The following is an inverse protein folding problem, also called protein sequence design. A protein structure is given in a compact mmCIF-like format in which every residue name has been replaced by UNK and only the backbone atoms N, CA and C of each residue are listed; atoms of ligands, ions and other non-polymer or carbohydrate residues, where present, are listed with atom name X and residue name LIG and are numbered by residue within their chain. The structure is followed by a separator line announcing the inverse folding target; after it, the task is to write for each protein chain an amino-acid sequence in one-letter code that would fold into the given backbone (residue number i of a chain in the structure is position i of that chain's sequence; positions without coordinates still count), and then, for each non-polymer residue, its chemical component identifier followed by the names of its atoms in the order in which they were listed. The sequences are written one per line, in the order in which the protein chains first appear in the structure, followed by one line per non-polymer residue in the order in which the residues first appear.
data_IF_650720715864
#
_entry.id   IF_650720715864
#
_cell.length_a   1.000
_cell.length_b   1.000
_cell.length_c   1.000
_cell.angle_alpha   90.00
_cell.angle_beta   90.00
_cell.angle_gamma   90.00
#
_symmetry.space_group_name_H-M   'P 1'
#
loop_
_entity.id
_entity.type
_entity.pdbx_description
1 polymer ?
#
# COMPACT_ATOMS: atom_id res chain seq x y z
N UNK A 1 85.33 -2.49 20.11
CA UNK A 1 84.14 -3.16 20.01
C UNK A 1 84.49 -4.87 20.83
N UNK A 2 83.20 -4.18 21.98
CA UNK A 2 83.42 -5.39 23.21
C UNK A 2 82.23 -6.02 23.44
N UNK A 3 82.09 -7.25 22.58
CA UNK A 3 81.14 -8.75 22.73
C UNK A 3 80.38 -8.75 24.10
N UNK A 4 79.41 -8.47 24.13
CA UNK A 4 79.41 -9.15 25.61
C UNK A 4 78.51 -10.41 25.63
N UNK A 5 79.02 -11.26 26.48
CA UNK A 5 78.43 -12.78 26.68
C UNK A 5 77.06 -13.26 26.74
N UNK A 6 76.76 -14.49 25.37
CA UNK A 6 75.40 -14.68 25.46
C UNK A 6 75.22 -15.27 26.47
N UNK A 7 75.68 -15.38 27.87
CA UNK A 7 75.00 -16.06 28.98
C UNK A 7 74.13 -15.50 29.67
N UNK A 8 73.73 -14.10 29.15
CA UNK A 8 72.86 -13.12 30.17
C UNK A 8 71.51 -13.34 29.93
N UNK A 9 71.36 -13.72 28.81
CA UNK A 9 70.16 -13.82 28.21
C UNK A 9 69.71 -15.40 28.45
N UNK A 10 70.45 -16.49 28.68
CA UNK A 10 69.77 -17.16 28.86
C UNK A 10 69.46 -17.42 30.38
N UNK A 11 69.69 -16.69 31.21
CA UNK A 11 69.80 -17.25 32.14
C UNK A 11 68.40 -16.07 32.88
N UNK A 12 68.14 -15.18 32.26
CA UNK A 12 66.40 -14.06 32.16
C UNK A 12 66.00 -15.14 31.44
N UNK A 13 65.94 -16.28 30.83
CA UNK A 13 64.95 -16.92 29.78
C UNK A 13 64.53 -18.29 30.95
N UNK A 14 65.64 -18.82 32.34
CA UNK A 14 65.17 -19.69 32.96
C UNK A 14 64.28 -19.31 34.09
N UNK A 15 64.46 -18.17 34.34
CA UNK A 15 63.82 -17.41 35.43
C UNK A 15 62.36 -17.03 35.19
N UNK A 16 61.70 -17.47 34.04
CA UNK A 16 60.62 -17.12 33.51
C UNK A 16 59.64 -18.66 33.23
N UNK A 17 60.30 -19.39 33.57
CA UNK A 17 59.95 -20.98 33.24
C UNK A 17 59.45 -21.31 34.53
N UNK A 18 60.03 -20.66 35.55
CA UNK A 18 59.55 -21.10 37.10
C UNK A 18 58.48 -20.32 37.92
N UNK A 19 57.10 -19.77 37.07
CA UNK A 19 56.18 -19.16 37.65
C UNK A 19 55.38 -20.62 38.06
N UNK A 20 55.42 -21.36 38.50
CA UNK A 20 54.55 -22.24 38.80
C UNK A 20 53.27 -21.67 39.16
N UNK A 21 52.43 -22.33 37.94
CA UNK A 21 50.78 -22.16 38.43
C UNK A 21 50.23 -23.52 39.85
N UNK A 22 50.49 -22.31 40.77
CA UNK A 22 49.52 -23.14 41.99
C UNK A 22 47.87 -23.25 41.55
N UNK A 23 47.71 -25.04 41.54
CA UNK A 23 46.34 -25.26 41.06
C UNK A 23 45.66 -24.51 41.95
N UNK A 24 44.80 -23.62 41.54
CA UNK A 24 43.49 -22.82 42.37
C UNK A 24 42.11 -24.00 41.80
N UNK A 25 41.53 -24.60 43.42
CA UNK A 25 41.38 -25.60 43.22
C UNK A 25 39.44 -25.13 42.66
N UNK A 26 39.61 -25.78 41.64
CA UNK A 26 38.48 -25.89 40.82
C UNK A 26 37.28 -26.19 41.66
N UNK A 27 36.09 -25.13 41.87
CA UNK A 27 35.08 -25.40 42.64
C UNK A 27 34.06 -26.45 41.63
N UNK A 28 33.56 -27.61 42.20
CA UNK A 28 32.61 -28.26 42.00
C UNK A 28 31.72 -28.18 40.89
N UNK A 29 31.97 -28.15 39.33
CA UNK A 29 31.27 -28.09 38.32
C UNK A 29 29.40 -27.89 38.75
N UNK A 30 29.36 -29.32 39.29
CA UNK A 30 27.95 -29.36 39.87
C UNK A 30 27.17 -28.03 40.86
N UNK A 31 27.98 -27.42 41.63
CA UNK A 31 27.61 -26.32 42.30
C UNK A 31 27.26 -25.23 41.80
N UNK A 32 28.65 -25.08 40.49
CA UNK A 32 28.31 -23.81 39.66
C UNK A 32 26.93 -23.85 38.74
N UNK A 33 26.57 -25.35 38.50
CA UNK A 33 25.42 -25.90 37.33
C UNK A 33 24.34 -25.15 38.24
N UNK A 34 23.99 -25.83 39.76
CA UNK A 34 22.77 -25.66 40.39
C UNK A 34 22.85 -23.84 40.79
N UNK A 35 23.80 -23.46 41.22
CA UNK A 35 23.52 -22.35 41.39
C UNK A 35 22.95 -21.38 40.07
N UNK A 36 23.58 -21.57 39.02
CA UNK A 36 23.07 -20.65 37.71
C UNK A 36 21.87 -21.22 37.53
N UNK A 37 21.20 -22.87 37.45
CA UNK A 37 19.46 -23.01 37.29
C UNK A 37 19.28 -22.33 38.26
N UNK A 38 19.27 -21.97 39.76
CA UNK A 38 18.67 -21.77 40.92
C UNK A 38 18.53 -20.01 40.20
N UNK A 39 19.26 -19.46 39.83
CA UNK A 39 19.45 -17.94 39.68
C UNK A 39 18.92 -17.60 38.05
N UNK A 40 18.39 -18.53 37.29
CA UNK A 40 17.74 -18.52 35.95
C UNK A 40 16.48 -18.23 36.53
N UNK A 41 15.95 -19.76 37.37
CA UNK A 41 14.72 -19.80 37.38
C UNK A 41 14.19 -18.75 38.42
N UNK A 42 14.84 -17.89 39.35
CA UNK A 42 14.55 -16.96 40.07
C UNK A 42 14.75 -15.59 39.01
N UNK A 43 14.85 -15.00 37.97
CA UNK A 43 14.73 -14.50 37.22
C UNK A 43 14.07 -14.66 35.97
N UNK A 44 13.53 -15.84 35.86
CA UNK A 44 12.09 -15.72 35.10
C UNK A 44 10.86 -15.15 35.38
N UNK A 45 10.57 -13.82 34.63
CA UNK A 45 9.51 -12.83 35.04
C UNK A 45 8.34 -13.50 35.16
N UNK A 46 7.57 -13.77 36.05
CA UNK A 46 6.60 -13.92 36.56
C UNK A 46 5.41 -13.81 35.07
N UNK A 47 5.05 -14.74 34.23
CA UNK A 47 4.19 -14.36 33.37
C UNK A 47 2.88 -13.60 33.55
N UNK A 48 2.90 -12.13 33.67
CA UNK A 48 1.72 -11.80 33.64
C UNK A 48 1.08 -11.79 32.52
N UNK A 49 -0.35 -11.63 32.84
CA UNK A 49 -1.26 -12.52 32.34
C UNK A 49 -1.81 -10.95 31.71
N UNK A 50 -0.80 -10.90 30.01
CA UNK A 50 -1.11 -9.95 28.94
C UNK A 50 -2.53 -10.44 28.95
N UNK A 51 -3.50 -9.40 28.97
CA UNK A 51 -4.29 -9.08 28.16
C UNK A 51 -4.37 -9.07 26.72
N UNK A 52 -5.44 -9.82 26.06
CA UNK A 52 -5.06 -9.81 24.87
C UNK A 52 -5.19 -8.86 24.06
N UNK A 53 -4.13 -8.37 23.16
CA UNK A 53 -4.78 -7.01 22.81
C UNK A 53 -5.89 -7.06 22.09
N UNK A 54 -6.84 -6.17 22.47
CA UNK A 54 -8.26 -5.78 21.89
C UNK A 54 -7.87 -5.76 20.44
N UNK A 55 -8.64 -6.77 19.97
CA UNK A 55 -8.74 -6.77 18.24
C UNK A 55 -8.19 -5.13 17.72
N UNK A 56 -8.11 -4.58 16.75
CA UNK A 56 -8.48 -3.08 16.13
C UNK A 56 -9.15 -3.71 15.28
N UNK A 57 -10.18 -2.76 15.17
CA UNK A 57 -11.39 -2.53 14.75
C UNK A 57 -11.02 -2.89 13.24
N UNK A 58 -11.72 -4.00 12.33
CA UNK A 58 -11.55 -4.38 11.23
C UNK A 58 -11.72 -2.94 9.97
N UNK A 59 -11.00 -2.21 9.97
CA UNK A 59 -11.31 -1.77 8.87
C UNK A 59 -12.83 -1.81 7.75
N UNK A 60 -13.96 -0.94 8.12
CA UNK A 60 -14.96 -1.13 7.64
C UNK A 60 -15.01 -0.61 6.27
N UNK A 61 -14.58 -2.07 5.33
CA UNK A 61 -15.16 -1.99 3.42
C UNK A 61 -15.91 -0.83 3.13
N UNK A 62 -14.93 -0.43 1.95
CA UNK A 62 -15.55 0.80 1.17
C UNK A 62 -16.83 0.12 0.31
N UNK A 63 -17.87 0.96 0.36
CA UNK A 63 -18.83 0.22 -0.61
C UNK A 63 -19.68 1.22 -1.57
N UNK A 64 -19.49 0.86 -2.58
CA UNK A 64 -20.43 2.03 -3.96
C UNK A 64 -21.34 1.69 -4.32
N UNK A 65 -22.23 1.37 -2.96
CA UNK A 65 -23.92 0.73 -3.06
C UNK A 65 -24.90 2.29 -3.31
N UNK A 66 -24.42 3.82 -3.45
CA UNK A 66 -25.33 4.33 -4.41
C UNK A 66 -24.89 4.36 -5.98
N UNK A 67 -26.13 4.79 -6.49
CA UNK A 67 -25.95 4.80 -7.96
C UNK A 67 -26.64 6.14 -8.32
N UNK A 68 -25.46 6.79 -9.18
CA UNK A 68 -25.72 7.90 -10.01
C UNK A 68 -26.08 7.31 -11.52
N UNK A 69 -27.22 8.50 -11.69
CA UNK A 69 -27.09 7.45 -13.43
C UNK A 69 -27.97 9.19 -13.67
N UNK A 70 -27.06 10.01 -14.44
CA UNK A 70 -27.59 10.74 -15.31
C UNK A 70 -26.29 10.71 -17.08
N UNK A 71 -26.77 11.69 -17.83
CA UNK A 71 -25.72 11.80 -18.87
C UNK A 71 -26.16 10.40 -19.70
N UNK A 72 -26.87 9.61 -19.50
CA UNK A 72 -27.55 8.24 -19.95
C UNK A 72 -26.31 7.46 -19.82
N UNK A 73 -26.02 7.19 -18.36
CA UNK A 73 -25.22 6.16 -17.97
C UNK A 73 -25.13 5.99 -16.53
N UNK A 74 -25.25 4.50 -15.76
CA UNK A 74 -25.23 5.16 -14.80
C UNK A 74 -24.14 4.61 -14.07
N UNK A 75 -23.34 4.91 -13.09
CA UNK A 75 -22.30 4.23 -12.63
C UNK A 75 -22.41 4.29 -10.94
N UNK A 76 -21.75 3.16 -10.22
CA UNK A 76 -21.26 3.07 -8.42
C UNK A 76 -20.94 4.04 -8.06
N UNK A 77 -21.77 4.56 -6.65
CA UNK A 77 -20.67 5.37 -6.19
C UNK A 77 -20.92 5.24 -4.40
N UNK A 78 -20.03 5.91 -3.64
CA UNK A 78 -20.24 5.50 -1.76
C UNK A 78 -21.59 6.24 -1.60
N UNK A 79 -22.13 5.72 -0.97
CA UNK A 79 -23.91 5.97 -0.36
C UNK A 79 -23.86 7.23 0.37
N UNK A 80 -22.94 7.74 0.72
CA UNK A 80 -22.61 8.82 1.75
C UNK A 80 -22.46 10.20 1.05
N UNK A 81 -22.05 9.79 -0.56
CA UNK A 81 -21.49 10.95 -1.32
C UNK A 81 -21.50 10.97 -2.44
N UNK A 82 -22.58 11.84 -3.17
CA UNK A 82 -22.89 12.10 -4.23
C UNK A 82 -21.77 12.37 -5.45
N UNK A 83 -21.79 11.98 -6.90
CA UNK A 83 -21.53 12.63 -7.76
C UNK A 83 -21.50 14.34 -7.93
N UNK A 84 -20.48 15.12 -7.96
CA UNK A 84 -20.55 16.17 -8.89
C UNK A 84 -20.12 16.58 -10.11
N UNK A 85 -20.40 17.41 -10.43
CA UNK A 85 -20.02 17.86 -12.31
C UNK A 85 -18.97 19.62 -12.06
N UNK A 86 -17.73 18.34 -11.83
CA UNK A 86 -16.40 19.21 -11.87
C UNK A 86 -16.48 20.27 -13.40
N UNK A 87 -16.88 20.10 -14.64
CA UNK A 87 -17.06 20.72 -15.44
C UNK A 87 -17.88 22.13 -15.06
N UNK A 88 -19.04 21.17 -14.76
CA UNK A 88 -20.12 22.50 -14.31
C UNK A 88 -19.29 23.93 -13.48
N UNK A 89 -18.46 22.97 -12.43
CA UNK A 89 -17.73 24.20 -11.14
C UNK A 89 -16.50 24.83 -11.59
N UNK A 90 -16.14 24.04 -12.77
CA UNK A 90 -15.15 25.22 -13.23
C UNK A 90 -15.18 26.42 -14.46
N UNK A 91 -16.58 26.11 -15.33
CA UNK A 91 -17.06 26.51 -15.91
C UNK A 91 -18.45 26.55 -16.08
N UNK A 92 -19.35 27.17 -15.65
CA UNK A 92 -20.66 26.89 -15.37
C UNK A 92 -21.56 27.35 -16.77
N UNK A 93 -20.95 27.86 -17.98
CA UNK A 93 -21.12 27.95 -19.17
C UNK A 93 -20.88 26.60 -19.82
N UNK A 94 -19.81 25.78 -19.61
CA UNK A 94 -19.72 23.96 -20.44
C UNK A 94 -19.86 23.16 -19.16
N UNK A 95 -21.02 23.10 -18.93
CA UNK A 95 -21.20 21.60 -17.98
C UNK A 95 -20.60 20.68 -18.61
N UNK A 96 -20.98 19.09 -18.42
CA UNK A 96 -20.71 17.86 -18.28
C UNK A 96 -22.23 17.58 -19.36
N UNK A 97 -22.23 16.93 -20.51
CA UNK A 97 -23.36 16.53 -21.10
C UNK A 97 -23.06 14.92 -21.45
N UNK A 98 -23.62 14.71 -22.89
CA UNK A 98 -23.64 13.07 -22.37
C UNK A 98 -22.74 13.05 -23.56
N UNK A 99 -21.94 13.88 -24.70
CA UNK A 99 -20.30 13.47 -25.16
C UNK A 99 -19.26 13.61 -24.56
N UNK A 100 -19.52 14.36 -23.50
CA UNK A 100 -18.13 14.56 -22.57
C UNK A 100 -18.33 15.37 -21.21
N UNK A 101 -17.39 14.94 -20.21
CA UNK A 101 -17.89 15.72 -19.01
C UNK A 101 -16.65 14.80 -18.18
N UNK A 102 -16.59 15.40 -16.66
CA UNK A 102 -16.17 15.15 -15.89
C UNK A 102 -16.37 15.27 -14.57
N UNK A 103 -17.39 13.92 -13.76
CA UNK A 103 -17.48 14.01 -12.15
C UNK A 103 -16.59 13.57 -11.32
N UNK A 104 -16.92 14.29 -9.92
CA UNK A 104 -16.15 13.82 -9.10
C UNK A 104 -16.55 13.40 -7.49
N UNK A 105 -16.44 12.56 -6.79
CA UNK A 105 -17.48 12.32 -5.08
C UNK A 105 -15.94 12.22 -4.28
N UNK A 106 -15.82 12.98 -3.16
CA UNK A 106 -14.86 13.22 -2.15
C UNK A 106 -16.07 12.80 -0.79
N UNK A 107 -15.36 11.68 0.06
CA UNK A 107 -16.04 11.80 1.71
C UNK A 107 -14.80 11.70 2.86
N UNK A 108 -13.55 12.12 2.25
CA UNK A 108 -12.28 11.94 2.89
C UNK A 108 -11.48 11.31 3.34
N UNK A 109 -12.29 9.79 3.39
CA UNK A 109 -12.04 8.25 2.78
C UNK A 109 -11.39 8.09 1.76
N UNK A 110 -12.25 8.20 0.72
CA UNK A 110 -12.17 8.31 -0.86
C UNK A 110 -12.54 9.12 -1.62
N UNK A 111 -11.56 9.43 -2.64
CA UNK A 111 -11.67 10.28 -3.91
C UNK A 111 -12.31 9.27 -5.39
N UNK A 112 -13.16 9.21 -5.82
CA UNK A 112 -13.95 8.92 -6.99
C UNK A 112 -13.84 9.70 -8.27
N UNK A 113 -13.00 9.59 -9.17
CA UNK A 113 -13.62 10.54 -10.79
C UNK A 113 -13.85 9.75 -11.54
N UNK A 114 -14.98 10.29 -12.42
CA UNK A 114 -15.05 9.47 -13.73
C UNK A 114 -14.95 10.43 -15.35
N UNK A 115 -14.47 10.51 -16.30
CA UNK A 115 -14.68 11.18 -17.23
C UNK A 115 -14.82 9.80 -18.19
N UNK A 116 -15.78 11.16 -19.44
CA UNK A 116 -16.02 10.48 -20.43
C UNK A 116 -15.76 11.24 -21.58
N UNK A 117 -16.38 10.77 -22.87
CA UNK A 117 -15.87 11.94 -24.40
C UNK A 117 -16.39 10.60 -25.12
N UNK A 118 -17.26 10.84 -26.10
CA UNK A 118 -17.62 10.53 -27.42
C UNK A 118 -16.40 10.07 -28.27
N UNK A 119 -16.28 8.64 -28.80
CA UNK A 119 -15.15 8.89 -29.41
C UNK A 119 -15.82 7.99 -30.30
N UNK A 120 -15.72 8.42 -31.44
CA UNK A 120 -15.98 8.39 -33.27
C UNK A 120 -14.82 7.32 -33.61
N UNK A 121 -15.14 5.91 -33.48
CA UNK A 121 -13.77 5.25 -34.10
C UNK A 121 -13.54 4.13 -33.54
N UNK A 122 -11.95 3.94 -33.22
CA UNK A 122 -11.20 3.33 -32.51
C UNK A 122 -10.53 4.05 -31.49
N UNK A 123 -11.41 4.40 -30.62
CA UNK A 123 -11.12 5.33 -29.62
C UNK A 123 -9.94 4.26 -28.50
N UNK A 124 -9.43 4.86 -28.34
CA UNK A 124 -8.14 4.29 -27.55
C UNK A 124 -8.61 4.52 -26.23
N UNK A 125 -8.99 3.16 -25.06
CA UNK A 125 -9.43 3.68 -23.75
C UNK A 125 -8.17 4.42 -22.69
N UNK A 126 -7.04 3.73 -23.21
CA UNK A 126 -6.07 4.03 -22.49
C UNK A 126 -5.81 5.84 -22.77
N UNK A 127 -5.96 5.95 -23.92
CA UNK A 127 -5.33 7.41 -23.64
C UNK A 127 -6.63 8.37 -22.63
N UNK A 128 -7.97 8.06 -22.44
CA UNK A 128 -8.45 8.49 -21.82
C UNK A 128 -8.25 8.18 -20.18
N UNK A 129 -7.70 7.41 -20.18
CA UNK A 129 -7.38 6.91 -18.59
C UNK A 129 -5.77 7.58 -18.02
N UNK A 130 -4.66 7.85 -19.46
CA UNK A 130 -3.45 8.59 -19.40
C UNK A 130 -3.97 10.20 -19.03
N UNK A 131 -5.14 10.49 -19.76
CA UNK A 131 -6.19 11.97 -19.33
C UNK A 131 -6.37 12.66 -17.89
N UNK A 132 -6.94 11.27 -17.53
CA UNK A 132 -7.23 11.16 -16.09
C UNK A 132 -6.21 11.11 -14.71
N UNK A 133 -5.38 10.36 -15.19
CA UNK A 133 -3.72 9.87 -14.38
C UNK A 133 -3.46 11.30 -14.48
N UNK A 134 -2.75 11.62 -13.32
CA UNK A 134 -1.96 13.12 -13.26
C UNK A 134 -0.57 12.80 -13.34
N UNK A 135 0.11 12.94 -14.48
CA UNK A 135 1.86 12.41 -14.82
C UNK A 135 2.49 12.55 -13.34
N UNK A 136 2.18 13.64 -12.48
CA UNK A 136 3.30 14.25 -11.46
C UNK A 136 2.86 13.53 -10.38
N UNK A 137 1.63 13.32 -10.34
CA UNK A 137 0.98 12.55 -8.68
C UNK A 137 0.70 11.60 -9.06
N UNK A 138 0.52 10.28 -9.71
CA UNK A 138 -0.09 9.34 -10.17
C UNK A 138 1.17 8.50 -10.50
N UNK A 139 1.38 7.34 -9.82
CA UNK A 139 2.23 6.72 -10.44
C UNK A 139 1.46 5.03 -10.47
N UNK A 140 1.54 4.63 -11.62
CA UNK A 140 0.90 3.04 -12.01
C UNK A 140 1.78 2.36 -12.11
N UNK A 141 1.51 1.32 -10.54
CA UNK A 141 2.58 0.14 -10.37
C UNK A 141 3.14 -0.66 -11.12
N UNK A 142 2.15 -1.30 -12.71
CA UNK A 142 2.42 -1.76 -13.34
C UNK A 142 2.23 -1.12 -15.03
N UNK A 143 1.95 -1.75 -16.16
CA UNK A 143 1.33 -1.83 -17.38
C UNK A 143 0.02 -2.20 -16.92
N UNK A 144 -1.22 -1.88 -17.66
CA UNK A 144 -2.73 -2.35 -17.39
C UNK A 144 -3.06 -3.69 -17.59
N UNK A 145 -3.79 -4.03 -16.63
CA UNK A 145 -3.83 -5.19 -17.23
C UNK A 145 -5.51 -5.14 -18.29
N UNK A 146 -5.44 -5.90 -18.90
CA UNK A 146 -6.66 -5.83 -19.73
C UNK A 146 -7.87 -6.87 -19.51
N UNK A 147 -8.66 -7.17 -19.65
CA UNK A 147 -9.55 -7.84 -18.88
C UNK A 147 -10.95 -7.82 -19.49
N UNK A 148 -12.00 -8.77 -19.66
CA UNK A 148 -13.41 -8.96 -20.29
C UNK A 148 -14.36 -9.15 -18.92
N UNK A 149 -14.97 -7.72 -18.85
CA UNK A 149 -15.78 -7.60 -18.10
C UNK A 149 -17.56 -7.30 -18.55
N UNK A 150 -18.10 -8.04 -18.18
CA UNK A 150 -19.67 -7.94 -18.86
C UNK A 150 -19.57 -7.37 -20.38
N UNK A 151 -19.39 -8.33 -21.45
CA UNK A 151 -18.36 -8.33 -22.69
C UNK A 151 -17.83 -6.64 -22.84
N UNK A 152 -17.56 -6.00 -22.38
CA UNK A 152 -16.65 -4.85 -22.27
C UNK A 152 -15.19 -5.13 -22.38
N UNK A 153 -14.26 -4.46 -23.24
CA UNK A 153 -13.23 -4.55 -22.86
C UNK A 153 -12.45 -3.60 -21.90
N UNK A 154 -11.88 -3.81 -20.75
CA UNK A 154 -11.41 -2.77 -19.63
C UNK A 154 -10.21 -3.13 -19.36
N UNK A 155 -9.44 -1.70 -19.59
CA UNK A 155 -8.16 -1.40 -19.00
C UNK A 155 -8.31 -1.17 -17.22
N UNK A 156 -7.10 -1.63 -16.62
CA UNK A 156 -6.95 -1.27 -15.30
C UNK A 156 -5.39 -1.41 -14.67
N UNK A 157 -5.09 -0.57 -13.73
CA UNK A 157 -3.97 -0.49 -13.33
C UNK A 157 -3.97 -0.01 -11.96
N UNK A 158 -3.52 -0.35 -10.99
CA UNK A 158 -3.21 0.19 -9.26
C UNK A 158 -2.28 1.17 -9.60
N UNK A 159 -2.51 2.46 -8.74
CA UNK A 159 -1.52 3.71 -8.45
C UNK A 159 -1.31 3.68 -7.36
N UNK A 160 -0.48 4.23 -7.03
CA UNK A 160 0.01 5.23 -6.09
C UNK A 160 -0.02 6.68 -6.08
N UNK A 161 -0.63 7.62 -5.27
CA UNK A 161 -0.67 8.90 -5.46
C UNK A 161 0.00 9.70 -4.26
N UNK A 162 0.65 10.90 -5.06
CA UNK A 162 1.29 11.65 -3.69
C UNK A 162 0.17 12.97 -3.47
N UNK A 163 -0.71 13.24 -4.46
CA UNK A 163 -1.72 14.22 -4.21
C UNK A 163 -2.55 14.38 -2.79
N UNK A 164 -2.45 13.34 -2.09
CA UNK A 164 -3.02 13.63 -0.74
C UNK A 164 -2.20 12.15 0.19
N UNK A 165 -1.76 13.09 1.36
CA UNK A 165 -0.35 11.94 2.49
C UNK A 165 -2.20 10.98 2.76
N UNK A 166 -3.30 11.28 3.04
CA UNK A 166 -4.34 10.69 3.78
C UNK A 166 -4.89 9.57 2.59
N UNK A 167 -4.81 9.37 1.09
CA UNK A 167 -4.81 8.70 0.39
C UNK A 167 -4.16 8.37 -0.83
N UNK A 168 -3.02 7.39 -0.25
CA UNK A 168 -1.73 7.72 -0.82
C UNK A 168 -1.89 5.98 -1.63
N UNK A 169 -2.97 5.54 -2.09
CA UNK A 169 -3.39 4.07 -2.43
C UNK A 169 -4.24 4.24 -3.60
N UNK A 170 -4.55 3.91 -4.76
CA UNK A 170 -5.14 4.02 -5.77
C UNK A 170 -5.67 2.65 -6.63
N UNK A 171 -5.86 3.33 -7.60
CA UNK A 171 -6.71 2.55 -8.93
C UNK A 171 -7.46 3.42 -9.91
N UNK A 172 -6.75 2.96 -11.54
CA UNK A 172 -7.52 3.86 -12.91
C UNK A 172 -8.07 2.72 -13.46
N UNK A 173 -8.73 2.97 -14.37
CA UNK A 173 -9.27 1.70 -15.13
C UNK A 173 -10.18 3.10 -16.82
N UNK A 174 -10.44 2.24 -17.57
CA UNK A 174 -11.12 2.88 -18.76
C UNK A 174 -11.59 1.45 -19.21
N UNK A 175 -12.73 1.53 -20.37
CA UNK A 175 -13.58 0.64 -21.14
C UNK A 175 -14.56 1.82 -21.99
N UNK A 176 -14.77 1.05 -22.99
CA UNK A 176 -15.93 1.83 -24.49
C UNK A 176 -17.21 0.85 -23.97
N UNK A 177 -18.34 1.48 -24.46
CA UNK A 177 -19.30 1.42 -23.66
C UNK A 177 -19.93 2.36 -25.01
N UNK A 178 -20.48 1.49 -26.25
CA UNK A 178 -21.41 2.48 -27.20
C UNK A 178 -20.46 3.35 -28.06
N UNK A 179 -20.79 4.60 -28.44
CA UNK A 179 -19.43 5.29 -29.14
C UNK A 179 -18.91 6.54 -27.65
N UNK A 180 -19.20 5.98 -26.71
CA UNK A 180 -18.43 6.61 -25.72
C UNK A 180 -17.13 6.16 -25.46
N UNK A 181 -16.08 6.61 -24.84
CA UNK A 181 -14.68 6.06 -24.16
C UNK A 181 -15.15 6.73 -22.18
N UNK A 182 -15.24 5.87 -21.64
CA UNK A 182 -14.95 6.09 -20.16
C UNK A 182 -13.58 5.86 -19.28
N UNK A 183 -13.32 6.79 -18.23
CA UNK A 183 -12.04 6.10 -16.95
C UNK A 183 -12.48 6.71 -16.11
N UNK A 184 -12.25 5.82 -15.24
CA UNK A 184 -12.44 5.90 -13.63
C UNK A 184 -11.12 6.06 -13.13
N UNK A 185 -11.07 7.12 -11.68
CA UNK A 185 -10.03 7.00 -11.06
C UNK A 185 -10.18 6.86 -9.49
N UNK A 186 -9.75 6.09 -8.67
CA UNK A 186 -10.27 6.05 -7.11
C UNK A 186 -8.70 6.67 -6.24
N UNK A 187 -8.80 7.06 -5.20
CA UNK A 187 -8.01 7.41 -3.90
C UNK A 187 -8.69 6.93 -2.98
N UNK A 188 -7.73 5.99 -1.87
CA UNK A 188 -7.92 4.99 -0.89
C UNK A 188 -6.99 5.14 0.57
N UNK A 189 -7.09 5.43 1.22
CA UNK A 189 -6.46 4.94 2.42
C UNK A 189 -5.47 3.37 2.46
N UNK A 190 -6.36 2.59 1.99
CA UNK A 190 -5.96 1.47 2.37
C UNK A 190 -5.57 0.78 0.89
N UNK A 191 -4.82 0.08 0.88
CA UNK A 191 -4.01 -1.00 -0.34
C UNK A 191 -4.66 -1.98 -0.56
N UNK A 192 -4.78 -2.09 -2.02
CA UNK A 192 -5.53 -3.34 -2.30
C UNK A 192 -6.84 -3.33 -1.96
N UNK A 193 -7.46 -2.43 -2.48
CA UNK A 193 -8.93 -1.98 -2.51
C UNK A 193 -9.35 -1.31 -4.00
N UNK A 194 -8.93 -0.49 -4.21
CA UNK A 194 -9.12 0.21 -5.49
C UNK A 194 -9.83 -0.51 -6.49
N UNK A 195 -9.40 -2.27 -6.79
CA UNK A 195 -9.76 -2.74 -7.96
C UNK A 195 -10.87 -3.54 -7.56
N UNK A 196 -11.23 -3.94 -6.09
CA UNK A 196 -12.68 -4.11 -5.91
C UNK A 196 -13.52 -3.20 -5.75
N UNK A 197 -13.64 -1.91 -5.88
CA UNK A 197 -13.91 -0.53 -5.75
C UNK A 197 -14.46 -0.41 -7.28
N UNK A 198 -13.15 -0.52 -8.19
CA UNK A 198 -12.99 -0.50 -9.32
C UNK A 198 -14.38 -1.51 -10.11
N UNK A 199 -14.97 -2.80 -9.72
CA UNK A 199 -15.40 -3.84 -10.24
C UNK A 199 -16.28 -3.55 -9.44
N UNK A 200 -16.97 -3.09 -8.49
CA UNK A 200 -18.21 -2.76 -7.56
C UNK A 200 -19.08 -1.62 -8.78
N UNK A 201 -17.85 -0.99 -9.22
CA UNK A 201 -18.77 0.35 -9.63
C UNK A 201 -18.75 -0.15 -11.48
N UNK A 202 -18.14 -0.61 -11.83
CA UNK A 202 -18.87 -1.39 -12.58
C UNK A 202 -20.01 -2.81 -12.94
N UNK A 203 -20.21 -2.95 -11.85
CA UNK A 203 -21.07 -3.66 -11.65
C UNK A 203 -22.78 -3.11 -11.37
N UNK A 204 -22.34 -2.09 -11.37
CA UNK A 204 -23.86 -1.27 -11.66
C UNK A 204 -23.97 -0.30 -12.49
N UNK A 205 -22.32 -0.12 -13.72
CA UNK A 205 -22.49 0.19 -14.64
C UNK A 205 -23.19 0.29 -15.84
N UNK A 206 -24.61 1.02 -16.59
CA UNK A 206 -24.82 0.57 -17.51
C UNK A 206 -24.43 2.15 -18.10
N UNK A 207 -24.58 2.27 -19.72
CA UNK A 207 -24.72 2.87 -20.90
C UNK A 207 -25.59 2.68 -21.87
N UNK A 208 -26.30 3.73 -22.39
CA UNK A 208 -27.68 3.72 -23.76
C UNK A 208 -28.53 3.48 -23.00
N UNK A 209 -29.16 4.12 -21.81
CA UNK A 209 -30.58 3.58 -21.43
C UNK A 209 -31.22 5.58 -21.59
#
# INVERSE_FOLDING_TARGET
MKTRPPHFLTFILILFLTSGCTPKATPDPNLKIQQAVAATIAAIPTSTRTTPPTPFPSPTPFSLAGLFCEYQFCIGHPIDVSFFDVSAQQNPASPSTYSQGLLAAFNGNLFIQVIWQIAPGAADPKFLLDTLLDDELDTPANQPDIFLLRNMNVLYDNITSTATPALPFGGGGAWTCGDRVFAWKVYSPQDCTSRALFDEALARFTCGQ
#
